data_IF_501642182264
#
_entry.id   IF_501642182264
#
_cell.length_a   1.000
_cell.length_b   1.000
_cell.length_c   1.000
_cell.angle_alpha   90.00
_cell.angle_beta   90.00
_cell.angle_gamma   90.00
#
_symmetry.space_group_name_H-M   'P 1'
#
loop_
_entity.id
_entity.type
_entity.pdbx_description
1 polymer ?
#
# COMPACT_ATOMS: atom_id res chain seq x y z
N UNK A 1 -6.68 0.86 -8.16
CA UNK A 1 -7.03 1.93 -8.78
C UNK A 1 -8.62 3.04 -8.24
N UNK A 2 -9.78 1.86 -9.06
CA UNK A 2 -10.90 2.63 -9.12
C UNK A 2 -11.47 2.93 -7.74
N UNK A 3 -11.33 2.64 -6.60
CA UNK A 3 -11.05 2.82 -5.25
C UNK A 3 -10.94 4.05 -4.92
N UNK A 4 -9.20 4.21 -5.21
CA UNK A 4 -8.73 5.56 -5.32
C UNK A 4 -9.34 6.61 -6.16
N UNK A 5 -9.90 6.49 -7.25
CA UNK A 5 -10.78 7.46 -8.30
C UNK A 5 -12.01 7.91 -7.31
N UNK A 6 -12.70 6.95 -6.90
CA UNK A 6 -14.07 7.21 -6.10
C UNK A 6 -13.98 7.85 -5.14
N UNK A 7 -13.34 6.86 -4.43
CA UNK A 7 -13.59 7.00 -2.76
C UNK A 7 -12.32 7.85 -1.97
N UNK A 8 -11.12 8.92 -2.60
CA UNK A 8 -9.90 9.59 -2.57
C UNK A 8 -10.37 10.75 -3.41
N UNK A 9 -10.38 10.55 -4.69
CA UNK A 9 -10.93 11.46 -5.30
C UNK A 9 -9.29 12.20 -5.35
N UNK A 10 -8.55 11.93 -5.71
CA UNK A 10 -7.00 12.73 -5.66
C UNK A 10 -6.86 13.84 -7.20
N UNK A 11 -6.22 15.31 -6.65
CA UNK A 11 -6.11 15.52 -7.98
C UNK A 11 -4.78 15.11 -8.99
N UNK A 12 -4.01 14.62 -8.41
CA UNK A 12 -3.45 13.59 -9.22
C UNK A 12 -2.64 12.27 -8.89
N UNK A 13 -2.67 11.06 -9.74
CA UNK A 13 -2.13 9.91 -9.98
C UNK A 13 -1.08 9.56 -10.09
N UNK A 14 0.20 9.41 -9.73
CA UNK A 14 1.33 9.03 -10.22
C UNK A 14 1.62 7.78 -10.31
N UNK A 15 2.05 7.04 -11.85
CA UNK A 15 2.10 5.73 -11.85
C UNK A 15 3.40 5.47 -12.38
N UNK A 16 4.31 5.38 -11.15
CA UNK A 16 5.54 5.04 -11.77
C UNK A 16 6.40 3.53 -12.42
N UNK A 17 5.90 3.64 -13.64
CA UNK A 17 6.58 2.49 -14.03
C UNK A 17 7.94 2.52 -15.39
N UNK A 18 8.29 1.57 -15.29
CA UNK A 18 9.52 1.12 -16.39
C UNK A 18 9.04 1.23 -18.00
N UNK A 19 7.51 1.09 -18.29
CA UNK A 19 6.83 0.83 -19.46
C UNK A 19 6.91 2.84 -20.31
N UNK A 20 6.60 2.53 -21.01
CA UNK A 20 5.81 4.27 -21.66
C UNK A 20 4.77 4.13 -21.96
N UNK A 21 4.15 3.13 -21.86
CA UNK A 21 2.56 3.40 -21.89
C UNK A 21 2.26 1.87 -21.12
N UNK A 22 0.97 1.76 -20.35
CA UNK A 22 -0.11 0.81 -19.91
C UNK A 22 -1.01 0.21 -21.01
N UNK A 23 -1.55 -0.97 -20.82
CA UNK A 23 -2.19 -1.38 -21.93
C UNK A 23 -3.33 -2.36 -20.97
N UNK A 24 -4.70 -2.87 -21.40
CA UNK A 24 -5.28 -4.00 -21.07
C UNK A 24 -6.70 -3.25 -20.68
N UNK A 25 -7.64 -4.20 -20.75
CA UNK A 25 -8.94 -3.52 -20.29
C UNK A 25 -9.29 -2.83 -19.37
N UNK A 26 -8.75 -3.25 -18.45
CA UNK A 26 -8.99 -2.64 -16.94
C UNK A 26 -8.32 -1.18 -16.94
N UNK A 27 -7.58 -0.92 -17.71
CA UNK A 27 -6.70 0.30 -17.90
C UNK A 27 -6.72 1.20 -18.69
N UNK A 28 -7.65 0.32 -19.85
CA UNK A 28 -8.53 1.43 -20.68
C UNK A 28 -9.62 1.59 -20.33
N UNK A 29 -10.50 0.81 -19.52
CA UNK A 29 -11.66 1.47 -18.53
C UNK A 29 -11.65 2.76 -17.52
N UNK A 30 -10.24 3.05 -17.33
CA UNK A 30 -9.53 4.31 -16.39
C UNK A 30 -9.95 5.77 -17.04
N UNK A 31 -10.59 6.65 -16.47
CA UNK A 31 -11.12 8.03 -16.63
C UNK A 31 -9.01 8.41 -16.12
N UNK A 32 -8.30 8.75 -16.84
CA UNK A 32 -7.01 9.04 -17.20
C UNK A 32 -6.94 10.55 -16.98
N UNK A 33 -7.87 11.19 -16.53
CA UNK A 33 -7.56 12.31 -16.62
C UNK A 33 -6.48 13.14 -15.63
N UNK A 34 -6.65 12.70 -14.27
CA UNK A 34 -5.86 13.05 -13.07
C UNK A 34 -4.68 11.82 -13.09
N UNK A 35 -4.58 10.96 -14.04
CA UNK A 35 -3.42 9.99 -13.69
C UNK A 35 -2.20 10.59 -14.51
N UNK A 36 -1.08 10.77 -14.05
CA UNK A 36 0.52 10.33 -14.88
C UNK A 36 1.44 9.65 -14.84
N UNK A 37 1.77 8.93 -16.07
CA UNK A 37 2.83 8.11 -15.79
C UNK A 37 4.15 8.77 -15.63
N UNK A 38 4.44 8.21 -14.96
CA UNK A 38 6.41 8.56 -14.63
C UNK A 38 7.11 7.78 -14.87
N UNK A 39 8.71 8.14 -15.24
CA UNK A 39 9.04 7.21 -16.25
C UNK A 39 10.39 6.58 -14.61
N UNK A 40 10.12 5.54 -14.01
CA UNK A 40 10.64 4.89 -13.11
C UNK A 40 11.93 3.78 -13.04
N UNK A 41 13.16 3.63 -13.34
CA UNK A 41 13.67 2.84 -13.48
C UNK A 41 13.75 1.64 -12.01
N UNK A 42 13.76 0.54 -12.78
CA UNK A 42 13.81 -0.67 -11.56
C UNK A 42 15.39 -0.63 -10.77
N UNK A 43 14.92 -0.68 -9.63
CA UNK A 43 16.49 -0.90 -8.75
C UNK A 43 16.98 -2.39 -8.98
N UNK A 44 17.97 -2.28 -9.73
CA UNK A 44 18.75 -3.36 -9.63
C UNK A 44 20.39 -3.41 -8.90
N UNK A 45 20.44 -2.38 -8.15
CA UNK A 45 21.76 -2.38 -6.60
C UNK A 45 21.22 -1.36 -5.94
N UNK A 46 21.92 -1.42 -4.72
CA UNK A 46 21.47 -0.46 -3.50
C UNK A 46 22.87 -0.57 -3.02
N UNK A 47 23.60 0.09 -2.52
CA UNK A 47 24.68 0.21 -1.79
C UNK A 47 25.73 -1.02 -2.19
N UNK A 48 26.09 -1.11 -3.43
CA UNK A 48 27.01 -1.57 -3.88
C UNK A 48 26.38 -3.33 -3.74
N UNK A 49 25.07 -4.16 -3.59
CA UNK A 49 24.17 -5.26 -3.57
C UNK A 49 23.70 -5.85 -4.47
N UNK A 50 23.75 -6.54 -4.78
CA UNK A 50 22.61 -6.88 -6.16
C UNK A 50 21.01 -7.08 -5.87
N UNK A 51 20.15 -6.62 -6.28
CA UNK A 51 18.77 -6.80 -5.57
C UNK A 51 18.04 -7.68 -6.74
N UNK A 52 17.73 -9.05 -5.98
CA UNK A 52 17.82 -10.16 -6.93
C UNK A 52 15.90 -9.95 -7.13
N UNK A 53 15.13 -9.47 -6.31
CA UNK A 53 13.48 -10.02 -5.66
C UNK A 53 12.98 -8.66 -6.35
N UNK A 54 12.05 -9.03 -7.36
CA UNK A 54 10.96 -7.42 -7.89
C UNK A 54 10.81 -6.92 -6.97
N UNK A 55 10.66 -7.81 -5.76
CA UNK A 55 9.68 -6.89 -4.07
C UNK A 55 10.61 -6.43 -3.63
N UNK A 56 11.66 -6.55 -3.38
CA UNK A 56 12.82 -5.86 -3.18
C UNK A 56 13.19 -4.95 -3.78
N UNK A 57 13.11 -4.51 -5.23
CA UNK A 57 13.44 -3.45 -5.63
C UNK A 57 12.33 -2.51 -5.39
N UNK A 58 10.79 -3.09 -5.58
CA UNK A 58 9.78 -2.26 -5.35
C UNK A 58 9.57 -1.81 -3.90
N UNK A 59 10.46 -2.43 -3.15
CA UNK A 59 10.55 -1.46 -1.42
C UNK A 59 11.68 -0.55 -2.27
N UNK A 60 12.44 -0.28 -2.12
CA UNK A 60 13.72 0.80 -2.52
C UNK A 60 12.65 1.73 -3.56
N UNK A 61 12.40 1.14 -4.23
CA UNK A 61 11.85 2.15 -5.56
C UNK A 61 10.67 2.75 -4.67
N UNK A 62 9.42 2.45 -3.63
CA UNK A 62 9.12 3.27 -2.62
C UNK A 62 9.36 4.50 -2.11
N UNK A 63 10.34 4.15 -1.30
CA UNK A 63 10.89 5.01 -0.84
C UNK A 63 11.77 5.93 -1.20
N UNK A 64 12.28 5.91 -2.45
CA UNK A 64 12.99 6.71 -3.26
C UNK A 64 12.15 7.92 -3.94
N UNK A 65 10.68 7.12 -4.62
CA UNK A 65 9.52 8.08 -4.72
C UNK A 65 9.17 9.15 -4.16
N UNK A 66 8.80 8.29 -2.61
CA UNK A 66 8.11 8.90 -1.40
C UNK A 66 9.61 10.39 -1.32
N UNK A 67 10.77 9.96 -1.03
CA UNK A 67 11.83 10.99 -1.01
C UNK A 67 11.57 12.41 -2.07
N UNK A 68 11.50 11.90 -3.16
CA UNK A 68 11.34 12.75 -4.04
C UNK A 68 10.26 13.67 -4.24
N UNK A 69 9.08 12.94 -4.18
CA UNK A 69 7.50 13.61 -3.99
C UNK A 69 6.88 14.09 -2.57
N UNK A 70 7.24 13.17 -1.83
CA UNK A 70 6.08 12.59 -0.23
C UNK A 70 4.60 11.83 -0.83
N UNK A 71 3.77 12.06 -0.64
CA UNK A 71 2.78 12.52 -0.71
C UNK A 71 2.04 10.81 -0.13
N UNK A 72 1.22 10.24 -0.83
CA UNK A 72 0.81 8.48 -0.76
C UNK A 72 0.99 6.99 -1.07
N UNK A 73 1.36 6.50 -0.87
CA UNK A 73 2.00 4.95 -1.40
C UNK A 73 1.12 4.29 -1.52
N UNK A 74 0.60 3.38 -2.48
CA UNK A 74 -0.34 2.07 -2.21
C UNK A 74 -0.12 1.48 -2.85
N UNK A 75 0.04 -0.19 -2.22
CA UNK A 75 0.52 -1.01 -3.09
C UNK A 75 -0.95 -1.45 -4.19
N UNK A 76 -0.87 -2.02 -5.35
CA UNK A 76 -1.36 -2.29 -6.71
C UNK A 76 -2.92 -3.00 -6.07
N UNK A 77 -2.56 -3.87 -5.08
CA UNK A 77 -3.47 -4.78 -4.46
C UNK A 77 -4.34 -4.06 -3.14
N UNK A 78 -4.25 -2.58 -3.11
CA UNK A 78 -4.89 -2.01 -2.05
C UNK A 78 -5.85 -1.14 -2.58
N UNK A 79 -7.24 -1.47 -1.32
CA UNK A 79 -8.54 -0.97 -1.54
C UNK A 79 -8.70 0.35 -0.57
N UNK A 80 -8.88 1.93 -1.17
CA UNK A 80 -9.27 2.73 -0.48
C UNK A 80 -10.70 2.71 -0.14
N UNK A 81 -10.83 2.98 0.98
CA UNK A 81 -12.31 2.91 1.52
C UNK A 81 -12.50 4.60 2.12
N UNK A 82 -11.87 5.53 2.38
CA UNK A 82 -12.05 6.99 3.02
C UNK A 82 -10.52 7.28 2.44
N UNK A 83 -10.95 8.71 2.07
CA UNK A 83 -10.14 9.53 1.98
C UNK A 83 -8.69 9.26 2.95
N UNK A 84 -7.63 9.13 2.23
CA UNK A 84 -6.38 9.07 3.51
C UNK A 84 -5.32 11.08 3.81
N UNK A 85 -5.95 11.59 3.24
CA UNK A 85 -5.31 12.68 3.21
C UNK A 85 -5.35 13.40 4.65
N UNK A 86 -6.08 13.46 5.74
CA UNK A 86 -5.92 13.65 7.19
C UNK A 86 -4.76 12.90 7.57
N UNK A 87 -3.96 11.94 7.24
CA UNK A 87 -2.69 11.40 7.58
C UNK A 87 -1.34 12.63 7.00
N UNK A 88 -1.88 13.47 5.93
CA UNK A 88 -0.85 14.11 5.84
C UNK A 88 0.00 15.42 6.62
N UNK A 89 -1.14 15.47 7.93
CA UNK A 89 -0.72 16.49 8.69
C UNK A 89 0.75 15.84 9.51
N UNK A 90 0.56 14.39 9.80
CA UNK A 90 1.89 13.81 10.04
C UNK A 90 3.42 13.73 9.28
N UNK A 91 4.24 13.93 9.47
CA UNK A 91 5.80 13.59 8.83
C UNK A 91 6.02 12.59 8.55
N UNK A 92 5.13 11.28 8.91
CA UNK A 92 5.43 10.19 8.08
C UNK A 92 4.09 9.07 8.99
N UNK A 93 3.21 8.60 8.45
CA UNK A 93 2.40 7.89 8.80
C UNK A 93 2.63 6.08 8.31
N UNK A 94 3.07 5.13 9.41
CA UNK A 94 2.74 3.81 8.62
C UNK A 94 2.16 3.02 9.88
N UNK A 95 1.54 1.97 9.15
CA UNK A 95 0.77 0.83 9.83
C UNK A 95 2.09 -0.18 10.63
N UNK A 96 1.45 -0.59 11.56
CA UNK A 96 2.16 -1.67 12.76
C UNK A 96 1.54 -2.15 13.33
N UNK A 97 0.88 -3.54 13.11
CA UNK A 97 -0.05 -4.20 13.90
C UNK A 97 0.59 -4.50 15.29
N UNK A 98 -0.53 -4.72 16.34
CA UNK A 98 0.29 -4.60 17.53
C UNK A 98 0.73 -6.41 17.94
N UNK A 99 1.82 -6.46 18.40
CA UNK A 99 2.67 -7.65 18.61
C UNK A 99 3.19 -7.83 17.31
N UNK A 100 3.04 -7.36 16.06
CA UNK A 100 3.88 -7.69 15.02
C UNK A 100 5.75 -7.47 14.82
N UNK A 101 6.22 -8.20 14.70
CA UNK A 101 7.79 -7.74 14.53
C UNK A 101 8.07 -6.52 12.83
N UNK A 102 7.20 -6.36 12.54
CA UNK A 102 7.56 -5.70 11.26
C UNK A 102 6.48 -4.95 11.01
N UNK A 103 6.68 -3.38 10.33
CA UNK A 103 5.66 -2.76 9.49
C UNK A 103 5.21 -3.30 8.53
N UNK A 104 3.82 -2.63 8.08
CA UNK A 104 3.24 -2.96 6.76
C UNK A 104 3.48 -1.81 6.23
N UNK A 105 3.70 -1.98 4.71
CA UNK A 105 4.51 -1.12 3.46
C UNK A 105 3.21 -1.35 2.69
N UNK A 106 2.29 -1.42 2.66
CA UNK A 106 0.97 -1.61 1.48
C UNK A 106 0.90 0.14 1.36
N UNK A 107 0.77 0.66 2.58
CA UNK A 107 -0.04 2.36 2.36
C UNK A 107 1.25 2.74 2.83
N UNK A 108 1.64 3.75 2.62
CA UNK A 108 3.04 5.02 3.27
C UNK A 108 2.38 6.34 2.71
N UNK A 109 2.70 7.10 4.11
CA UNK A 109 1.88 8.38 3.69
C UNK A 109 3.44 9.22 4.63
N UNK A 110 4.15 10.31 3.52
CA UNK A 110 4.87 10.72 3.80
C UNK A 110 4.97 12.17 3.25
N UNK A 111 5.63 12.95 4.21
CA UNK A 111 6.78 14.07 3.46
C UNK A 111 7.85 13.89 3.10
N UNK A 112 8.30 14.16 1.62
CA UNK A 112 9.41 14.14 1.37
C UNK A 112 10.62 14.21 1.62
N UNK A 113 10.60 14.93 2.79
CA UNK A 113 12.00 15.07 3.45
C UNK A 113 11.72 14.36 4.72
N UNK A 114 10.41 13.60 5.47
CA UNK A 114 10.26 12.44 6.33
C UNK A 114 11.59 12.00 6.89
N UNK A 115 12.49 12.01 8.13
CA UNK A 115 13.34 11.81 9.33
C UNK A 115 13.36 10.26 8.26
N UNK A 116 12.02 9.68 8.69
CA UNK A 116 12.27 7.92 8.66
C UNK A 116 12.82 7.57 7.14
N UNK A 117 12.25 8.52 6.31
CA UNK A 117 12.63 7.61 5.16
C UNK A 117 13.91 7.67 4.88
N UNK A 118 14.80 8.78 5.22
CA UNK A 118 16.52 8.78 5.26
C UNK A 118 16.90 7.76 5.98
N UNK A 119 16.59 7.42 6.98
CA UNK A 119 17.12 6.44 7.95
C UNK A 119 16.41 4.94 7.14
N UNK A 120 15.49 4.62 6.68
CA UNK A 120 14.97 3.46 6.41
C UNK A 120 15.69 3.38 4.82
N UNK A 121 15.93 4.35 3.98
CA UNK A 121 16.80 4.45 2.99
C UNK A 121 18.28 3.75 3.26
N UNK A 122 18.72 4.68 4.36
CA UNK A 122 20.13 4.11 4.74
C UNK A 122 20.17 2.51 5.63
N UNK A 123 18.83 2.19 6.33
CA UNK A 123 19.75 0.86 6.81
C UNK A 123 19.83 -0.24 5.68
N UNK A 124 19.39 0.15 4.64
CA UNK A 124 20.25 -0.74 3.32
C UNK A 124 20.91 -1.21 2.56
N UNK A 125 21.94 -0.40 3.91
CA UNK A 125 23.00 -0.83 3.89
C UNK A 125 23.54 -1.72 4.28
N UNK A 126 23.28 -2.64 5.12
CA UNK A 126 23.00 -3.67 6.00
C UNK A 126 21.80 -4.82 4.47
N UNK A 127 21.66 -4.78 3.85
CA UNK A 127 20.46 -5.17 2.85
C UNK A 127 20.90 -6.74 3.25
N UNK A 128 19.68 -7.51 2.86
CA UNK A 128 19.95 -8.61 2.77
C UNK A 128 19.00 -9.49 2.23
N UNK A 129 19.39 -10.24 0.86
CA UNK A 129 18.22 -10.60 -0.34
C UNK A 129 17.61 -11.94 0.03
N UNK A 130 17.88 -12.53 1.22
CA UNK A 130 17.35 -13.81 1.38
C UNK A 130 16.12 -13.42 2.15
N UNK A 131 15.88 -12.79 2.79
CA UNK A 131 14.94 -12.52 3.54
C UNK A 131 13.81 -11.63 3.15
N UNK A 132 12.70 -11.90 3.22
CA UNK A 132 11.81 -11.17 2.39
C UNK A 132 11.18 -9.73 3.17
N UNK A 133 10.55 -9.97 4.11
CA UNK A 133 10.02 -8.75 5.05
C UNK A 133 11.07 -8.30 5.81
N UNK A 134 12.33 -8.76 6.28
CA UNK A 134 13.57 -8.40 7.02
C UNK A 134 13.97 -6.76 6.82
N UNK A 135 14.53 -6.62 5.32
CA UNK A 135 14.75 -5.48 4.77
C UNK A 135 13.53 -4.22 4.91
N UNK A 136 12.24 -4.59 4.31
CA UNK A 136 11.28 -3.45 3.82
C UNK A 136 10.49 -3.01 5.48
N UNK A 137 10.33 -4.65 6.47
CA UNK A 137 9.46 -4.18 7.96
C UNK A 137 10.12 -4.12 9.05
N UNK A 138 11.26 -5.47 9.02
CA UNK A 138 11.39 -5.96 10.43
C UNK A 138 12.81 -4.48 11.17
N UNK A 139 13.87 -4.59 10.04
CA UNK A 139 14.80 -3.60 10.06
C UNK A 139 14.25 -1.94 10.35
N UNK A 140 12.87 -1.11 9.85
CA UNK A 140 12.66 0.16 10.16
C UNK A 140 11.62 -0.56 11.33
N UNK A 141 11.10 -0.94 11.62
CA UNK A 141 10.21 -1.18 13.02
C UNK A 141 11.07 -1.21 14.54
N UNK A 142 12.41 -2.34 13.97
CA UNK A 142 12.77 -2.76 15.42
C UNK A 142 13.96 -2.28 15.16
N UNK A 143 14.37 -1.50 14.50
CA UNK A 143 15.79 -0.66 14.71
C UNK A 143 15.98 1.13 14.63
N UNK A 144 14.71 1.45 13.97
CA UNK A 144 14.52 2.75 13.75
C UNK A 144 13.17 2.96 14.54
N UNK A 145 11.85 3.02 14.57
CA UNK A 145 10.78 2.97 15.14
C UNK A 145 10.50 2.94 16.08
N UNK A 146 11.05 1.68 16.57
CA UNK A 146 11.45 1.30 18.37
C UNK A 146 12.04 2.13 19.12
N UNK A 147 13.50 2.50 19.15
CA UNK A 147 13.96 3.57 19.61
C UNK A 147 13.74 4.79 19.34
N UNK A 148 12.75 5.45 18.28
CA UNK A 148 12.74 6.67 18.22
C UNK A 148 10.95 7.05 17.83
N UNK A 149 10.26 6.63 18.43
CA UNK A 149 8.80 6.46 18.40
C UNK A 149 8.23 7.69 17.56
N UNK A 150 8.58 8.93 18.13
CA UNK A 150 8.42 10.06 17.00
C UNK A 150 8.77 10.33 15.94
N UNK A 151 9.44 9.76 15.30
CA UNK A 151 9.32 9.43 13.60
C UNK A 151 7.85 9.51 12.97
N UNK A 152 7.49 8.59 13.33
CA UNK A 152 6.22 7.97 12.51
C UNK A 152 5.09 8.05 13.66
N UNK A 153 3.53 8.66 13.10
CA UNK A 153 2.76 8.52 13.07
C UNK A 153 2.21 6.99 12.84
N UNK A 154 1.96 6.00 13.91
CA UNK A 154 1.48 4.42 14.14
C UNK A 154 -0.49 4.47 13.67
N UNK A 155 -0.49 3.53 13.13
CA UNK A 155 -1.98 3.36 12.42
C UNK A 155 -2.34 1.55 12.82
N UNK A 156 -2.81 1.28 13.03
CA UNK A 156 -2.94 -0.38 12.88
C UNK A 156 -4.50 -0.49 12.37
N UNK A 157 -5.90 -0.41 13.40
CA UNK A 157 -6.57 -1.28 12.52
C UNK A 157 -7.76 -0.38 11.75
N UNK A 158 -7.44 1.02 11.74
CA UNK A 158 -7.92 2.05 10.65
C UNK A 158 -7.45 1.17 9.15
N UNK A 159 -6.34 0.96 8.87
CA UNK A 159 -5.32 0.56 7.77
C UNK A 159 -5.69 -1.41 7.39
N UNK A 160 -5.91 -1.85 8.28
CA UNK A 160 -6.66 -3.70 8.48
C UNK A 160 -5.38 -3.96 7.93
N UNK A 161 -4.31 -3.74 8.98
CA UNK A 161 -2.64 -4.27 8.34
C UNK A 161 -2.98 -5.76 9.06
N UNK A 162 -3.69 -6.35 10.01
CA UNK A 162 -3.57 -7.27 10.62
C UNK A 162 -4.35 -8.45 9.42
N UNK A 163 -3.48 -9.60 9.53
CA UNK A 163 -3.79 -10.12 8.30
C UNK A 163 -5.05 -11.45 7.91
N UNK A 164 -4.88 -11.51 9.28
CA UNK A 164 -6.01 -12.72 9.65
C UNK A 164 -7.31 -12.22 9.67
N UNK A 165 -7.61 -10.81 10.78
CA UNK A 165 -8.96 -10.09 10.85
C UNK A 165 -9.24 -9.36 9.39
N UNK A 166 -8.11 -9.21 8.00
CA UNK A 166 -8.18 -8.20 7.33
C UNK A 166 -9.27 -9.47 6.36
N UNK A 167 -8.13 -10.85 6.31
CA UNK A 167 -8.59 -11.83 5.70
C UNK A 167 -9.85 -11.98 5.56
N UNK A 168 -10.35 -11.95 6.87
CA UNK A 168 -11.79 -12.40 7.39
C UNK A 168 -12.92 -11.60 7.05
N UNK A 169 -12.67 -10.19 7.33
CA UNK A 169 -14.04 -9.33 6.91
C UNK A 169 -13.91 -9.27 5.36
N UNK A 170 -12.25 -9.32 4.40
CA UNK A 170 -12.61 -9.24 3.29
C UNK A 170 -13.39 -10.69 2.72
N UNK A 171 -13.29 -11.56 3.15
CA UNK A 171 -13.65 -12.70 2.57
C UNK A 171 -14.90 -13.95 3.00
N UNK A 172 -15.17 -13.93 4.27
CA UNK A 172 -15.35 -14.85 5.31
C UNK A 172 -16.59 -13.99 6.39
N UNK A 173 -16.67 -12.76 6.27
CA UNK A 173 -17.42 -12.30 7.39
C UNK A 173 -18.07 -10.73 6.59
N UNK A 174 -19.08 -10.48 6.03
CA UNK A 174 -19.70 -9.37 5.40
C UNK A 174 -20.09 -8.73 6.85
N UNK A 175 -20.05 -7.57 7.02
CA UNK A 175 -20.67 -6.25 8.05
C UNK A 175 -21.28 -5.53 7.11
N UNK A 176 -22.24 -4.76 7.60
CA UNK A 176 -22.74 -3.65 7.30
C UNK A 176 -22.37 -2.37 6.25
N UNK A 177 -22.36 -1.90 5.65
CA UNK A 177 -21.55 -1.18 4.65
C UNK A 177 -21.25 0.54 5.60
N UNK A 178 -21.74 0.73 5.93
CA UNK A 178 -22.01 1.55 6.76
C UNK A 178 -20.37 1.54 7.74
N UNK A 179 -20.88 0.48 8.93
CA UNK A 179 -19.96 0.08 9.72
C UNK A 179 -18.13 -0.03 8.94
N UNK A 180 -18.26 -0.52 8.18
CA UNK A 180 -16.68 -0.71 7.51
C UNK A 180 -16.19 0.94 6.58
N UNK A 181 -17.18 1.62 6.06
CA UNK A 181 -17.12 2.65 5.55
C UNK A 181 -16.51 4.28 6.70
N UNK A 182 -17.28 3.65 8.17
CA UNK A 182 -16.60 4.42 8.95
C UNK A 182 -15.43 4.09 9.99
N UNK A 183 -15.35 3.15 9.52
CA UNK A 183 -14.26 2.43 10.54
C UNK A 183 -12.53 2.24 9.93
N UNK A 184 -13.00 1.57 8.70
CA UNK A 184 -11.50 1.58 7.72
C UNK A 184 -11.19 2.75 6.73
N UNK A 185 -9.96 2.76 6.59
CA UNK A 185 -9.63 3.33 5.87
C UNK A 185 -8.64 3.16 4.30
N UNK A 186 -8.18 1.96 4.38
CA UNK A 186 -7.29 1.03 3.58
C UNK A 186 -7.58 -0.58 3.95
N UNK A 187 -7.57 -1.52 3.16
CA UNK A 187 -7.76 -2.72 2.92
C UNK A 187 -6.21 -3.22 2.18
N UNK A 188 -5.56 -4.34 2.80
CA UNK A 188 -4.58 -4.93 1.60
C UNK A 188 -5.60 -6.22 1.11
N UNK A 189 -5.94 -5.93 -0.26
CA UNK A 189 -6.84 -7.69 -0.80
C UNK A 189 -5.93 -8.97 -0.57
N UNK A 190 -4.42 -8.98 -0.24
CA UNK A 190 -3.94 -10.16 0.39
C UNK A 190 -4.23 -11.25 -0.54
N UNK A 191 -4.66 -11.10 -2.13
CA UNK A 191 -5.12 -11.99 -3.30
C UNK A 191 -4.13 -13.43 -3.03
N UNK A 192 -3.19 -13.60 -2.77
CA UNK A 192 -2.22 -14.20 -2.60
C UNK A 192 -2.70 -15.62 -1.82
N UNK A 193 -3.93 -15.26 -0.89
CA UNK A 193 -4.56 -16.51 0.66
C UNK A 193 -5.95 -16.57 0.16
N UNK A 194 -6.41 -16.04 -0.93
CA UNK A 194 -7.84 -16.36 -1.95
C UNK A 194 -7.98 -17.06 -2.96
N UNK A 195 -8.69 -18.37 -2.25
CA UNK A 195 -8.38 -19.38 -3.83
C UNK A 195 -9.23 -18.60 -5.02
N UNK A 196 -10.24 -18.20 -4.67
CA UNK A 196 -11.05 -17.42 -5.54
C UNK A 196 -11.12 -16.70 -6.75
N UNK A 197 -11.03 -16.39 -7.87
CA UNK A 197 -10.28 -15.73 -9.08
C UNK A 197 -11.61 -15.13 -9.13
N UNK A 198 -11.71 -13.65 -8.75
CA UNK A 198 -12.79 -12.66 -8.82
C UNK A 198 -13.18 -12.28 -10.17
N UNK A 199 -13.75 -11.93 -11.03
CA UNK A 199 -14.33 -11.62 -12.23
C UNK A 199 -15.43 -10.50 -12.32
N UNK A 200 -15.69 -9.85 -13.54
CA UNK A 200 -16.64 -9.08 -13.57
C UNK A 200 -17.97 -9.07 -13.54
N UNK A 201 -18.14 -11.12 -13.05
CA UNK A 201 -19.47 -11.56 -13.14
C UNK A 201 -19.93 -11.78 -11.41
N UNK A 202 -18.66 -12.80 -11.53
CA UNK A 202 -18.83 -13.13 -9.70
C UNK A 202 -18.79 -12.31 -8.56
N UNK A 203 -18.29 -11.14 -9.03
CA UNK A 203 -18.14 -10.34 -7.95
C UNK A 203 -19.35 -9.41 -7.94
N UNK A 204 -20.31 -9.42 -8.91
CA UNK A 204 -21.50 -9.04 -8.31
C UNK A 204 -22.56 -9.61 -7.34
N UNK A 205 -22.34 -10.64 -7.23
CA UNK A 205 -22.67 -11.27 -6.33
C UNK A 205 -22.13 -11.83 -5.16
N UNK A 206 -20.84 -11.83 -5.22
CA UNK A 206 -20.26 -12.35 -4.02
C UNK A 206 -20.30 -11.23 -2.82
N UNK A 207 -21.00 -12.30 -2.03
CA UNK A 207 -21.53 -11.95 -0.29
C UNK A 207 -20.96 -12.62 0.55
N UNK A 208 -20.03 -13.23 0.58
CA UNK A 208 -19.03 -14.11 1.72
C UNK A 208 -18.75 -13.31 2.66
N UNK A 209 -17.72 -11.79 2.11
CA UNK A 209 -17.20 -10.97 2.86
C UNK A 209 -17.40 -9.84 2.40
N UNK A 210 -16.78 -8.92 2.79
CA UNK A 210 -16.97 -7.23 2.43
C UNK A 210 -16.35 -6.86 1.40
N UNK A 211 -15.71 -7.78 0.58
CA UNK A 211 -14.94 -7.46 -0.59
C UNK A 211 -15.96 -7.03 -1.65
N UNK A 212 -16.87 -7.99 -1.61
CA UNK A 212 -17.77 -7.78 -2.65
C UNK A 212 -18.92 -6.42 -2.31
N UNK A 213 -19.05 -6.36 -1.24
CA UNK A 213 -19.42 -4.93 -1.32
C UNK A 213 -18.76 -3.68 -1.89
N UNK A 214 -17.56 -3.54 -1.33
CA UNK A 214 -16.18 -2.78 -1.73
C UNK A 214 -15.89 -2.93 -2.92
N UNK A 215 -15.99 -3.86 -3.77
CA UNK A 215 -16.11 -3.73 -5.43
C UNK A 215 -17.29 -3.34 -6.07
N UNK A 216 -18.60 -3.61 -5.56
CA UNK A 216 -19.96 -3.23 -6.05
C UNK A 216 -19.71 -1.38 -5.99
N UNK A 217 -19.50 -1.23 -4.64
CA UNK A 217 -19.43 0.26 -4.76
C UNK A 217 -18.33 1.17 -5.50
N UNK A 218 -17.98 0.68 -5.96
CA UNK A 218 -17.16 1.38 -6.89
C UNK A 218 -16.86 1.23 -8.60
N UNK A 219 -17.58 -0.14 -8.99
CA UNK A 219 -17.74 -0.54 -9.91
C UNK A 219 -19.19 0.61 -10.94
N UNK A 220 -19.16 0.84 -11.75
CA UNK A 220 -20.76 1.26 -12.65
C UNK A 220 -21.57 0.69 -12.08
#
# INVERSE_FOLDING_TARGET
MKSVLVNHQPKTIFIHTDQNELFGEFWNRLNKTNIKLLKAKKPESIFGKKISKIQHAADIARIRILMKFGGIYLDNDAVVIQKLDKFLKYEMTVAWPKGQRHIEIQCLIAHRDARFLKLWYKSYENYNASLWVFNSGVVPAQEIIKPNPALVHLVSDEFMVQHDESKYLLYHKRIPEKEWRRKYYVFHLNKRWQTMQFNEQNIRTYNEGCFGDMARAVLP
#
